data_IF_474766553987
#
_entry.id   IF_474766553987
#
_cell.length_a   1.000
_cell.length_b   1.000
_cell.length_c   1.000
_cell.angle_alpha   90.00
_cell.angle_beta   90.00
_cell.angle_gamma   90.00
#
_symmetry.space_group_name_H-M   'P 1'
#
loop_
_entity.id
_entity.type
_entity.pdbx_description
1 polymer ?
#
# COMPACT_ATOMS: atom_id res chain seq x y z
N UNK A 1 -3.07 18.94 -6.52
CA UNK A 1 -2.73 18.29 -5.79
C UNK A 1 -1.60 17.62 -5.53
N UNK A 2 -0.98 17.19 -4.46
CA UNK A 2 0.48 16.32 -4.54
C UNK A 2 -0.64 15.49 -3.33
N UNK A 3 0.01 14.14 -3.27
CA UNK A 3 0.01 12.97 -2.21
C UNK A 3 1.07 12.15 -2.04
N UNK A 4 1.88 12.36 -0.55
CA UNK A 4 2.99 11.37 -0.48
C UNK A 4 2.48 9.83 0.09
N UNK A 5 2.88 8.78 -0.45
CA UNK A 5 2.47 7.55 0.32
C UNK A 5 3.43 6.92 0.53
N UNK A 6 3.37 6.43 2.03
CA UNK A 6 4.81 5.73 2.25
C UNK A 6 3.91 3.79 2.67
N UNK A 7 4.41 3.13 1.92
CA UNK A 7 4.37 1.36 1.92
C UNK A 7 4.96 1.08 2.94
N UNK A 8 5.20 0.17 3.89
CA UNK A 8 6.11 0.00 4.97
C UNK A 8 5.85 -1.66 5.07
N UNK A 9 6.69 -2.41 5.31
CA UNK A 9 6.65 -3.68 5.91
C UNK A 9 8.07 -4.58 6.03
N UNK A 10 8.39 -6.14 6.31
CA UNK A 10 9.08 -6.69 6.14
C UNK A 10 9.44 -7.11 4.83
N UNK A 11 10.66 -7.41 4.25
CA UNK A 11 11.21 -8.32 3.29
C UNK A 11 10.91 -9.82 3.08
N UNK A 12 9.79 -9.98 1.89
CA UNK A 12 9.20 -11.03 1.39
C UNK A 12 7.36 -10.70 1.82
N UNK A 13 7.13 -9.55 2.43
CA UNK A 13 5.54 -8.87 2.67
C UNK A 13 4.77 -8.37 1.34
N UNK A 14 5.27 -8.28 -0.26
CA UNK A 14 5.58 -7.44 -1.13
C UNK A 14 5.17 -6.12 -1.10
N UNK A 15 5.91 -5.17 -0.32
CA UNK A 15 5.83 -3.74 -0.09
C UNK A 15 6.35 -3.02 -1.36
N UNK A 16 7.32 -3.32 -1.94
CA UNK A 16 7.85 -2.83 -3.34
C UNK A 16 6.91 -2.46 -4.52
N UNK A 17 6.47 -4.05 -4.11
CA UNK A 17 5.11 -4.14 -5.52
C UNK A 17 3.90 -3.48 -5.30
N UNK A 18 3.40 -3.85 -4.00
CA UNK A 18 2.07 -2.83 -3.49
C UNK A 18 2.55 -1.36 -4.12
N UNK A 19 3.87 -0.76 -3.48
CA UNK A 19 4.15 0.68 -3.82
C UNK A 19 3.82 0.49 -5.79
N UNK A 20 4.99 0.12 -6.34
CA UNK A 20 4.54 -0.22 -7.74
C UNK A 20 3.43 -0.19 -8.67
N UNK A 21 2.51 -1.22 -7.50
CA UNK A 21 1.22 -1.35 -8.12
C UNK A 21 0.81 0.43 -8.27
N UNK A 22 0.67 0.53 -7.14
CA UNK A 22 -0.34 2.19 -6.63
C UNK A 22 0.49 2.98 -7.87
N UNK A 23 1.66 3.27 -8.27
CA UNK A 23 1.98 4.15 -9.13
C UNK A 23 1.78 3.93 -10.15
N UNK A 24 1.45 2.59 -10.50
CA UNK A 24 1.15 2.44 -12.06
C UNK A 24 -0.06 2.68 -12.55
N UNK A 25 -0.95 2.88 -11.24
CA UNK A 25 -2.56 2.82 -11.27
C UNK A 25 -2.37 4.57 -11.32
N UNK A 26 -1.82 5.06 -10.57
CA UNK A 26 -1.56 6.87 -10.57
C UNK A 26 -1.52 6.95 -11.84
N UNK A 27 -1.07 6.61 -12.35
CA UNK A 27 -0.06 6.75 -14.22
C UNK A 27 -1.04 6.62 -15.67
N UNK A 28 -1.99 5.85 -14.97
CA UNK A 28 -3.00 5.48 -15.76
C UNK A 28 -3.95 6.07 -15.36
N UNK A 29 -4.27 6.90 -14.77
CA UNK A 29 -5.35 7.98 -14.36
C UNK A 29 -4.30 10.02 -14.89
N UNK A 30 -3.66 9.53 -15.60
CA UNK A 30 -3.14 10.73 -16.06
C UNK A 30 -2.41 11.61 -14.98
N UNK A 31 -1.71 10.61 -14.01
CA UNK A 31 -1.08 11.56 -12.66
C UNK A 31 0.49 11.69 -13.46
N UNK A 32 1.53 12.50 -12.64
CA UNK A 32 2.75 12.46 -12.01
C UNK A 32 3.09 11.17 -11.28
N UNK A 33 3.80 11.15 -11.21
CA UNK A 33 4.15 9.68 -10.13
C UNK A 33 5.62 9.73 -10.17
N UNK A 34 5.98 9.31 -8.63
CA UNK A 34 7.61 8.79 -8.41
C UNK A 34 7.23 7.70 -7.43
N UNK A 35 8.30 6.67 -8.05
CA UNK A 35 8.52 5.48 -7.07
C UNK A 35 9.45 5.36 -6.69
N UNK A 36 9.83 5.68 -5.04
CA UNK A 36 11.45 5.34 -4.76
C UNK A 36 11.64 4.41 -3.99
N UNK A 37 11.73 2.96 -3.93
CA UNK A 37 12.22 1.98 -2.89
C UNK A 37 13.83 2.66 -2.05
N UNK A 38 13.06 2.42 -0.20
CA UNK A 38 14.42 2.26 0.00
C UNK A 38 15.29 0.61 0.10
N UNK A 39 16.06 0.79 -0.15
CA UNK A 39 17.17 -0.61 -0.05
C UNK A 39 18.23 -0.10 1.06
N UNK A 40 18.07 -0.41 1.97
CA UNK A 40 19.33 -0.75 3.52
C UNK A 40 19.64 -2.00 3.45
N UNK A 41 21.04 -2.21 4.23
CA UNK A 41 21.50 -3.18 4.52
C UNK A 41 21.13 -4.32 5.61
N UNK A 42 19.50 -4.13 5.70
CA UNK A 42 18.43 -4.16 6.77
C UNK A 42 17.44 -5.11 5.88
N UNK A 43 17.87 -5.41 4.61
CA UNK A 43 16.42 -6.51 4.36
C UNK A 43 16.43 -7.51 4.71
N UNK A 44 17.42 -8.42 5.25
CA UNK A 44 18.05 -9.22 5.88
C UNK A 44 17.14 -9.57 7.16
N UNK A 45 15.70 -9.22 7.25
CA UNK A 45 15.02 -9.19 8.81
C UNK A 45 14.60 -7.89 8.86
N UNK A 46 15.03 -6.91 8.03
CA UNK A 46 15.19 -5.60 8.82
C UNK A 46 13.45 -5.23 7.94
N UNK A 47 13.21 -3.48 8.17
CA UNK A 47 11.86 -3.10 7.45
C UNK A 47 12.07 -2.54 6.07
N UNK A 48 11.54 -3.05 5.33
CA UNK A 48 11.48 -2.74 3.57
C UNK A 48 10.40 -1.85 3.50
N UNK A 49 11.05 -0.57 3.08
CA UNK A 49 9.51 0.33 2.25
C UNK A 49 9.86 1.05 1.38
N UNK A 50 8.92 1.57 0.98
CA UNK A 50 8.85 2.31 -0.26
C UNK A 50 8.46 3.81 -0.33
N UNK A 51 8.60 4.90 -1.04
CA UNK A 51 7.51 5.78 -0.93
C UNK A 51 7.20 6.06 -2.39
N UNK A 52 5.47 6.78 -2.54
CA UNK A 52 5.08 7.06 -3.87
C UNK A 52 4.64 8.33 -3.97
N UNK A 53 4.52 9.20 -4.24
CA UNK A 53 4.37 10.79 -4.59
C UNK A 53 3.54 10.60 -6.13
N UNK A 54 2.24 10.89 -5.54
CA UNK A 54 1.46 11.26 -7.10
C UNK A 54 0.69 12.86 -7.44
N UNK A 55 0.84 13.47 -7.80
CA UNK A 55 0.87 14.78 -8.61
C UNK A 55 0.25 15.05 -9.56
N UNK A 56 -0.83 16.06 -9.92
CA UNK A 56 -1.39 16.77 -10.88
C UNK A 56 -0.41 17.60 -11.44
N UNK A 57 0.82 18.07 -10.51
CA UNK A 57 1.99 18.84 -11.19
C UNK A 57 3.25 18.26 -11.28
N UNK A 58 4.09 18.95 -11.49
CA UNK A 58 5.54 18.80 -11.32
C UNK A 58 5.80 18.55 -9.78
N UNK A 59 6.76 17.05 -10.12
CA UNK A 59 7.30 16.48 -8.47
C UNK A 59 8.98 17.01 -8.13
N UNK A 60 8.58 17.95 -7.38
CA UNK A 60 9.97 18.56 -7.05
C UNK A 60 11.09 17.23 -6.11
N UNK A 61 10.16 16.23 -5.99
CA UNK A 61 11.41 15.69 -4.32
C UNK A 61 10.65 13.82 -4.70
N UNK A 62 11.53 12.85 -5.01
CA UNK A 62 10.43 11.51 -4.44
C UNK A 62 10.55 11.05 -2.97
N UNK A 63 10.98 11.76 -2.41
CA UNK A 63 11.39 11.65 -0.61
C UNK A 63 10.05 12.20 -0.24
N UNK A 64 9.58 11.22 0.80
CA UNK A 64 8.23 11.70 1.62
C UNK A 64 9.06 11.53 2.33
N UNK A 65 8.83 13.07 3.40
CA UNK A 65 9.39 13.07 4.75
C UNK A 65 8.08 13.33 5.93
N UNK A 66 6.83 13.94 5.17
CA UNK A 66 5.71 13.50 6.09
C UNK A 66 4.35 13.23 5.15
N UNK A 67 4.26 11.72 5.53
CA UNK A 67 3.46 11.26 4.73
C UNK A 67 1.86 11.34 4.73
N UNK A 68 0.72 11.79 3.69
CA UNK A 68 -0.61 11.84 3.55
C UNK A 68 -1.15 10.36 4.16
N UNK A 69 -0.55 9.23 3.32
CA UNK A 69 -0.70 8.01 3.55
C UNK A 69 0.15 6.87 4.03
N UNK A 70 0.48 5.91 5.24
CA UNK A 70 1.34 5.02 5.12
C UNK A 70 0.01 3.85 5.06
N UNK A 71 1.07 2.48 4.87
CA UNK A 71 0.35 1.61 4.40
C UNK A 71 1.87 0.54 5.01
N UNK A 72 1.07 -0.63 6.05
CA UNK A 72 1.66 -0.39 6.96
C UNK A 72 1.21 -2.49 7.16
N UNK A 73 2.27 -3.36 6.77
CA UNK A 73 2.15 -4.79 6.52
C UNK A 73 2.64 -5.49 8.34
N UNK A 74 3.03 -5.14 9.16
CA UNK A 74 3.75 -5.54 10.52
C UNK A 74 3.75 -4.34 11.50
N UNK A 75 3.84 -4.72 12.72
CA UNK A 75 3.97 -4.61 14.35
C UNK A 75 5.25 -3.22 13.91
N UNK A 76 6.56 -4.05 13.56
CA UNK A 76 7.64 -2.99 13.53
C UNK A 76 7.88 -1.89 12.67
N UNK A 77 7.27 -2.01 11.42
CA UNK A 77 7.21 -0.60 10.67
C UNK A 77 6.08 0.16 11.24
N UNK A 78 4.87 0.00 11.52
CA UNK A 78 3.93 0.84 12.42
C UNK A 78 4.89 1.83 13.36
N UNK A 79 5.38 1.02 14.86
CA UNK A 79 6.11 1.38 15.21
C UNK A 79 7.38 2.17 14.95
N UNK A 80 8.01 2.26 13.86
CA UNK A 80 9.17 3.08 12.90
C UNK A 80 8.55 3.99 12.30
N UNK A 81 7.49 4.02 11.72
CA UNK A 81 6.80 4.48 10.28
C UNK A 81 6.02 5.88 10.62
N UNK A 82 4.75 5.28 11.73
CA UNK A 82 3.53 6.03 12.28
C UNK A 82 3.87 7.59 12.55
N UNK A 83 4.89 7.63 12.98
CA UNK A 83 5.71 9.38 13.26
C UNK A 83 5.50 10.08 12.04
N UNK A 84 5.31 9.60 11.11
CA UNK A 84 5.72 10.32 9.76
C UNK A 84 4.82 10.81 9.20
N UNK A 85 3.50 9.92 9.42
CA UNK A 85 2.26 10.36 9.20
C UNK A 85 1.96 11.69 9.72
N UNK A 86 1.41 12.62 8.16
CA UNK A 86 0.85 14.46 8.58
C UNK A 86 -0.23 14.14 9.21
N UNK A 87 -0.64 15.47 10.02
CA UNK A 87 -1.98 15.79 10.75
C UNK A 87 -3.09 15.06 9.48
N UNK A 88 -4.33 14.82 10.27
CA UNK A 88 -5.10 14.19 9.63
C UNK A 88 -4.90 13.40 8.37
N UNK A 89 -3.51 12.35 8.53
CA UNK A 89 -3.23 12.13 7.52
C UNK A 89 -4.21 10.24 7.82
N UNK A 90 -3.69 9.10 7.08
CA UNK A 90 -4.19 7.81 6.80
C UNK A 90 -3.23 6.98 7.20
N UNK A 91 -4.10 6.29 8.01
CA UNK A 91 -2.71 4.79 7.97
C UNK A 91 -3.64 3.77 7.97
N UNK A 92 -2.99 2.86 6.88
CA UNK A 92 -4.26 1.64 6.64
C UNK A 92 -2.96 0.39 7.15
N UNK A 93 -3.34 -0.36 8.14
CA UNK A 93 -2.83 -1.58 8.79
C UNK A 93 -3.48 -2.22 8.32
N UNK A 94 -2.57 -4.04 8.20
CA UNK A 94 -2.43 -5.33 7.79
C UNK A 94 -3.35 -5.36 9.90
N UNK A 95 -4.08 -5.78 10.38
CA UNK A 95 -4.40 -6.58 10.84
C UNK A 95 -4.59 -7.54 11.58
N UNK A 96 -4.09 -7.94 10.68
CA UNK A 96 -3.57 -9.95 11.00
C UNK A 96 -2.29 -10.19 11.38
N UNK A 97 -1.55 -8.91 11.43
CA UNK A 97 -0.16 -8.89 11.73
C UNK A 97 0.78 -7.45 12.88
N UNK A 98 -0.84 -6.69 12.76
CA UNK A 98 -0.69 -5.71 13.86
C UNK A 98 -1.72 -5.91 14.88
N UNK A 99 -0.95 -5.73 16.12
CA UNK A 99 -1.85 -5.71 17.05
C UNK A 99 -1.91 -4.49 17.94
N UNK A 100 -1.03 -3.48 17.76
CA UNK A 100 -0.75 -2.31 18.14
C UNK A 100 -1.54 -1.50 17.18
N UNK A 101 -2.09 0.03 17.92
CA UNK A 101 -2.60 0.91 17.27
C UNK A 101 -1.29 2.32 17.52
N UNK A 102 -1.53 2.82 16.25
CA UNK A 102 -1.36 4.18 16.25
C UNK A 102 -1.78 5.71 17.36
N UNK A 103 -1.08 5.64 18.10
CA UNK A 103 -1.43 6.61 19.40
C UNK A 103 -2.57 7.62 18.84
N UNK A 104 -3.67 7.66 19.49
CA UNK A 104 -5.10 8.19 19.08
C UNK A 104 -4.77 9.76 19.05
N UNK A 105 -3.80 10.23 20.71
CA UNK A 105 -3.41 11.40 20.48
C UNK A 105 -2.88 12.62 19.40
N UNK A 106 -2.55 11.64 18.14
CA UNK A 106 -1.93 12.77 17.06
C UNK A 106 -3.35 13.59 16.14
N UNK A 107 -3.58 14.22 16.91
CA UNK A 107 -4.96 15.19 16.08
C UNK A 107 -5.14 14.34 14.69
N UNK A 108 -6.77 13.61 14.65
CA UNK A 108 -7.22 13.62 13.11
C UNK A 108 -6.85 12.58 12.73
N UNK A 109 -5.85 11.45 13.14
CA UNK A 109 -5.55 10.27 12.05
C UNK A 109 -6.77 9.18 12.06
N UNK A 110 -6.88 8.96 10.29
CA UNK A 110 -7.56 8.00 10.34
C UNK A 110 -6.96 6.60 9.79
N UNK A 111 -7.31 5.89 10.62
CA UNK A 111 -6.92 3.97 10.97
C UNK A 111 -7.90 3.40 9.94
N UNK A 112 -7.56 2.64 8.97
CA UNK A 112 -8.39 1.58 8.48
C UNK A 112 -7.33 0.71 8.81
N UNK A 113 -7.89 -0.38 9.12
CA UNK A 113 -7.95 -2.01 9.67
C UNK A 113 -8.22 -2.81 8.87
N UNK A 114 -7.63 -3.32 8.47
CA UNK A 114 -7.50 -4.50 7.25
C UNK A 114 -7.28 -6.29 7.70
N UNK A 115 -7.63 -6.77 7.79
CA UNK A 115 -7.29 -8.46 8.06
C UNK A 115 -6.69 -9.02 6.75
N UNK A 116 -5.53 -8.70 6.25
CA UNK A 116 -5.32 -8.97 5.19
C UNK A 116 -4.56 -10.50 4.64
N UNK A 117 -4.51 -11.17 6.25
CA UNK A 117 -3.98 -12.14 6.24
C UNK A 117 -5.05 -13.18 6.20
N UNK A 118 -5.89 -13.18 6.38
CA UNK A 118 -7.48 -13.44 6.49
C UNK A 118 -8.30 -13.39 5.72
N UNK A 119 -8.11 -12.03 4.76
CA UNK A 119 -8.98 -12.21 4.07
C UNK A 119 -8.28 -13.03 2.88
N UNK A 120 -6.90 -12.95 2.38
CA UNK A 120 -6.09 -13.85 1.64
C UNK A 120 -6.14 -14.88 1.74
N UNK A 121 -6.00 -15.79 3.43
CA UNK A 121 -6.35 -17.17 3.58
C UNK A 121 -7.70 -17.70 2.96
N UNK A 122 -8.87 -16.77 3.58
CA UNK A 122 -9.85 -17.80 3.01
C UNK A 122 -10.24 -17.51 1.61
N UNK A 123 -9.74 -16.94 0.07
CA UNK A 123 -9.65 -16.77 -0.76
C UNK A 123 -8.63 -17.98 -1.44
N UNK A 124 -8.16 -18.68 -0.43
CA UNK A 124 -6.94 -19.75 -1.35
C UNK A 124 -5.89 -18.85 -1.47
N UNK A 125 -5.60 -17.46 -1.08
CA UNK A 125 -4.73 -16.86 -1.55
C UNK A 125 -3.65 -16.70 -0.59
N UNK A 126 -2.98 -16.95 0.66
CA UNK A 126 -2.23 -16.68 1.99
C UNK A 126 -1.11 -16.09 1.53
N UNK A 127 -0.54 -15.95 0.40
CA UNK A 127 0.23 -14.60 0.24
C UNK A 127 -0.02 -13.90 -0.57
N UNK A 128 -1.20 -13.79 -0.73
CA UNK A 128 -1.84 -12.30 -1.35
C UNK A 128 -2.20 -11.20 -0.30
N UNK A 129 -1.83 -11.16 0.82
CA UNK A 129 -1.87 -10.03 1.83
C UNK A 129 -1.52 -9.25 1.36
N UNK A 130 -0.52 -9.05 0.42
CA UNK A 130 -0.42 -7.56 -0.02
C UNK A 130 -1.21 -7.18 -1.32
N UNK A 131 -2.15 -7.99 -1.95
CA UNK A 131 -2.53 -7.38 -2.85
C UNK A 131 -4.49 -6.94 -2.41
N UNK A 132 -4.61 -7.76 -1.42
CA UNK A 132 -5.51 -6.85 -0.58
C UNK A 132 -5.24 -5.44 0.27
N UNK A 133 -4.03 -5.53 0.95
CA UNK A 133 -3.61 -4.12 1.51
C UNK A 133 -3.72 -3.32 0.13
N UNK A 134 -3.47 -3.74 -1.07
CA UNK A 134 -3.34 -2.71 -2.24
C UNK A 134 -4.71 -2.47 -2.84
N UNK A 135 -5.60 -3.25 -2.79
CA UNK A 135 -6.99 -2.57 -2.79
C UNK A 135 -7.22 -1.54 -1.96
N UNK A 136 -7.55 -2.13 -0.59
CA UNK A 136 -8.09 -1.25 0.61
C UNK A 136 -6.67 0.28 0.09
N UNK A 137 -5.72 0.25 0.60
CA UNK A 137 -5.14 1.11 0.25
C UNK A 137 -5.44 2.62 -1.08
N UNK A 138 -5.81 1.56 -2.01
CA UNK A 138 -6.20 2.47 -3.56
C UNK A 138 -7.45 3.36 -3.21
N UNK A 139 -8.62 2.57 -2.41
CA UNK A 139 -9.76 2.96 -1.82
C UNK A 139 -10.02 3.95 -1.15
N UNK A 140 -9.36 3.90 -0.10
CA UNK A 140 -9.44 4.56 1.43
C UNK A 140 -8.49 5.94 0.95
N UNK A 141 -7.83 5.81 0.28
CA UNK A 141 -6.59 6.71 -0.13
C UNK A 141 -7.03 7.75 -1.89
N UNK A 142 -8.25 7.63 -2.39
CA UNK A 142 -8.55 7.48 -3.46
C UNK A 142 -8.23 7.97 -4.64
N UNK A 143 -7.16 6.86 -4.89
CA UNK A 143 -5.76 6.75 -5.64
C UNK A 143 -6.73 6.74 -7.12
N UNK A 144 -7.48 5.22 -7.34
CA UNK A 144 -8.01 5.72 -8.88
C UNK A 144 -8.98 4.50 -8.25
N UNK A 145 -10.10 4.24 -9.31
CA UNK A 145 -10.84 3.50 -9.42
C UNK A 145 -10.65 1.95 -9.81
N UNK A 146 -11.59 1.01 -9.09
CA UNK A 146 -11.19 0.03 -9.05
C UNK A 146 -10.67 -1.05 -10.52
N UNK A 147 -11.57 -0.74 -11.61
CA UNK A 147 -10.95 -1.54 -12.93
C UNK A 147 -9.73 -0.45 -13.47
N UNK A 148 -9.14 0.40 -12.71
CA UNK A 148 -7.89 1.08 -13.38
C UNK A 148 -7.31 0.74 -12.52
N UNK A 149 -7.08 0.05 -11.42
CA UNK A 149 -6.20 -0.64 -10.45
C UNK A 149 -6.54 -2.28 -11.13
N UNK A 150 -7.08 -2.75 -11.22
CA UNK A 150 -7.28 -4.02 -11.81
C UNK A 150 -6.70 -4.25 -13.21
N UNK A 151 -6.49 -3.07 -13.85
CA UNK A 151 -5.82 -3.05 -15.24
C UNK A 151 -4.14 -2.79 -14.99
N UNK A 152 -4.13 -1.87 -14.15
CA UNK A 152 -2.63 -1.62 -13.95
C UNK A 152 -1.60 -2.49 -13.24
N UNK A 153 -2.67 -3.59 -12.57
CA UNK A 153 -1.94 -5.09 -11.94
C UNK A 153 -1.80 -6.23 -13.07
N UNK A 154 -2.89 -6.36 -14.29
CA UNK A 154 -2.44 -7.53 -15.99
C UNK A 154 -1.40 -6.75 -16.13
N UNK A 155 -1.32 -5.37 -15.96
CA UNK A 155 0.03 -4.46 -16.88
C UNK A 155 1.41 -5.09 -16.10
N UNK A 156 1.35 -5.35 -15.39
CA UNK A 156 2.35 -5.67 -13.76
C UNK A 156 2.47 -7.11 -14.24
N UNK A 157 1.82 -7.97 -14.30
CA UNK A 157 1.51 -9.56 -14.30
C UNK A 157 1.39 -10.11 -15.86
N UNK A 158 1.80 -9.29 -16.90
CA UNK A 158 2.17 -9.71 -18.43
C UNK A 158 2.70 -10.73 -18.48
N UNK A 159 3.72 -11.50 -17.83
CA UNK A 159 4.21 -12.41 -17.71
C UNK A 159 3.84 -13.19 -16.84
N UNK A 160 2.88 -13.71 -16.32
CA UNK A 160 2.39 -14.33 -14.93
C UNK A 160 1.52 -15.37 -15.79
N UNK A 161 1.37 -16.92 -15.13
CA UNK A 161 0.57 -17.82 -15.17
C UNK A 161 -0.86 -16.93 -14.98
N UNK A 162 -1.92 -17.46 -15.85
CA UNK A 162 -3.46 -16.70 -15.62
C UNK A 162 -4.27 -17.10 -14.18
N UNK A 163 -3.40 -18.20 -14.06
CA UNK A 163 -4.48 -18.37 -12.20
C UNK A 163 -3.47 -17.82 -11.34
N UNK A 164 -2.42 -17.14 -11.69
CA UNK A 164 -1.73 -16.58 -10.55
C UNK A 164 -2.22 -14.96 -10.37
N UNK A 165 -2.46 -14.50 -12.05
CA UNK A 165 -3.15 -13.14 -11.69
C UNK A 165 -4.47 -13.11 -11.61
N UNK A 166 -5.40 -14.67 -11.83
CA UNK A 166 -6.99 -13.95 -11.53
C UNK A 166 -6.82 -13.98 -9.89
N UNK A 167 -6.02 -15.35 -9.28
CA UNK A 167 -6.17 -15.26 -7.29
C UNK A 167 -5.90 -13.39 -6.69
N UNK A 168 -4.74 -12.86 -7.88
CA UNK A 168 -4.20 -11.46 -7.31
C UNK A 168 -5.18 -10.43 -7.72
N UNK A 169 -5.91 -10.94 -8.59
CA UNK A 169 -6.88 -9.56 -8.86
C UNK A 169 -8.01 -10.04 -7.60
N UNK A 170 -8.82 -11.18 -7.50
CA UNK A 170 -9.72 -11.79 -6.58
C UNK A 170 -9.10 -11.05 -5.27
N UNK A 171 -7.93 -11.39 -4.64
CA UNK A 171 -7.22 -10.68 -3.64
C UNK A 171 -7.29 -8.74 -3.46
N UNK A 172 -7.13 -8.63 -4.64
CA UNK A 172 -6.91 -6.77 -4.65
C UNK A 172 -9.15 -6.54 -4.40
N UNK A 173 -9.45 -7.17 -5.51
CA UNK A 173 -11.02 -6.70 -5.34
C UNK A 173 -11.47 -7.02 -3.71
N UNK A 174 -11.07 -7.90 -2.72
CA UNK A 174 -11.54 -8.05 -1.72
C UNK A 174 -11.22 -7.08 -0.67
N UNK A 175 -9.51 -6.61 -0.74
CA UNK A 175 -9.09 -5.58 -0.01
C UNK A 175 -10.00 -4.46 -0.57
N UNK A 176 -10.23 -3.70 -1.82
CA UNK A 176 -11.21 -2.56 -1.76
C UNK A 176 -12.58 -2.48 -1.20
N UNK A 177 -13.37 -4.17 -1.46
CA UNK A 177 -14.69 -4.18 -1.08
C UNK A 177 -14.26 -4.16 0.61
N UNK A 178 -13.62 -4.07 1.33
CA UNK A 178 -13.46 -4.00 2.60
C UNK A 178 -13.33 -2.53 3.07
N UNK A 179 -13.10 -1.63 2.27
CA UNK A 179 -13.32 0.14 2.70
C UNK A 179 -14.51 0.35 2.19
N UNK A 180 -15.28 0.95 2.87
CA UNK A 180 -16.63 1.41 2.97
C UNK A 180 -16.37 2.98 2.47
#
# INVERSE_FOLDING_TARGET
>A
MTKGILVAGSGGQGILFTGKLIAQAAMEGAMNVTWFPSYGAEMRGGTANCTVVISDGLIGSPVVSSADVLAVMNEASLERFSGKVRKNGLIILNSSMVSGRPEKKRNGLKVVEVPAGEIAFSIGAPLSANMVISGALARAASICDLPVLKHALKMLFKRAKPAILEINLKALERGWQHVD
#
